data_IF_704301974205
#
_entry.id   IF_704301974205
#
_cell.length_a   1.000
_cell.length_b   1.000
_cell.length_c   1.000
_cell.angle_alpha   90.00
_cell.angle_beta   90.00
_cell.angle_gamma   90.00
#
_symmetry.space_group_name_H-M   'P 1'
#
loop_
_entity.id
_entity.type
_entity.pdbx_description
1 polymer ?
#
# COMPACT_ATOMS: atom_id res chain seq x y z
N UNK A 1 39.46 -6.29 -13.81
CA UNK A 1 38.39 -6.39 -14.47
C UNK A 1 37.38 -5.57 -14.16
N UNK A 2 36.58 -6.19 -15.00
CA UNK A 2 34.95 -5.03 -15.39
C UNK A 2 33.87 -5.95 -14.32
N UNK A 3 33.21 -4.80 -14.23
CA UNK A 3 32.58 -4.72 -12.73
C UNK A 3 31.35 -6.09 -13.08
N UNK A 4 31.19 -6.43 -14.71
CA UNK A 4 30.08 -7.69 -14.92
C UNK A 4 31.23 -8.59 -14.90
N UNK A 5 32.34 -9.01 -14.93
CA UNK A 5 33.31 -10.32 -15.13
C UNK A 5 33.76 -10.54 -13.26
N UNK A 6 33.39 -9.21 -12.32
CA UNK A 6 33.46 -9.70 -11.12
C UNK A 6 32.46 -10.09 -10.44
N UNK A 7 31.24 -9.60 -10.75
CA UNK A 7 30.28 -9.92 -10.58
C UNK A 7 29.58 -11.55 -10.98
N UNK A 8 30.15 -12.03 -11.89
CA UNK A 8 30.23 -13.28 -12.57
C UNK A 8 31.22 -14.32 -11.38
N UNK A 9 32.55 -13.70 -11.52
CA UNK A 9 33.16 -14.40 -10.23
C UNK A 9 32.39 -14.48 -8.76
N UNK A 10 31.84 -13.73 -7.97
CA UNK A 10 31.14 -13.80 -7.14
C UNK A 10 29.96 -14.96 -6.79
N UNK A 11 29.19 -14.66 -7.92
CA UNK A 11 27.68 -15.29 -8.50
C UNK A 11 28.19 -16.77 -8.29
N UNK A 12 29.22 -16.95 -9.59
CA UNK A 12 29.90 -18.81 -10.05
C UNK A 12 30.71 -18.76 -8.31
N UNK A 13 31.23 -18.47 -7.61
CA UNK A 13 31.66 -18.85 -6.25
C UNK A 13 30.69 -18.87 -5.03
N UNK A 14 29.43 -18.68 -5.60
CA UNK A 14 28.64 -18.52 -4.56
C UNK A 14 27.42 -19.46 -4.60
N UNK A 15 27.39 -20.05 -6.29
CA UNK A 15 26.67 -21.32 -6.43
C UNK A 15 25.11 -21.07 -6.22
N UNK A 16 24.48 -19.85 -6.17
CA UNK A 16 23.37 -19.39 -5.75
C UNK A 16 22.83 -18.19 -5.94
N UNK A 17 21.54 -17.30 -6.50
CA UNK A 17 21.47 -16.10 -6.56
C UNK A 17 21.64 -15.13 -5.63
N UNK A 18 22.05 -14.04 -5.86
CA UNK A 18 22.38 -13.07 -4.61
C UNK A 18 22.22 -11.85 -4.93
N UNK A 19 21.72 -10.83 -3.69
CA UNK A 19 21.21 -9.66 -4.16
C UNK A 19 22.27 -8.82 -4.58
N UNK A 20 21.94 -7.85 -5.37
CA UNK A 20 23.09 -6.81 -6.16
C UNK A 20 23.94 -6.43 -4.60
N UNK A 21 23.39 -6.07 -3.77
CA UNK A 21 24.24 -5.65 -2.95
C UNK A 21 25.28 -6.10 -2.14
N UNK A 22 24.52 -7.50 -1.75
CA UNK A 22 26.00 -8.66 -1.81
C UNK A 22 26.80 -9.07 -2.75
N UNK A 23 26.38 -8.90 -3.89
CA UNK A 23 27.57 -9.01 -5.05
C UNK A 23 28.58 -7.53 -5.06
N UNK A 24 28.32 -6.65 -4.82
CA UNK A 24 29.02 -5.62 -4.80
C UNK A 24 29.65 -5.66 -3.65
N UNK A 25 29.15 -5.82 -2.41
CA UNK A 25 30.05 -6.15 -1.44
C UNK A 25 30.81 -7.49 -1.30
N UNK A 26 30.73 -8.33 -1.88
CA UNK A 26 31.94 -9.14 -1.94
C UNK A 26 32.83 -9.25 -3.03
N UNK A 27 32.05 -8.38 -4.11
CA UNK A 27 33.55 -7.96 -5.03
C UNK A 27 34.60 -6.64 -4.38
N UNK A 28 33.62 -5.86 -3.68
CA UNK A 28 35.04 -4.71 -3.00
C UNK A 28 35.86 -5.51 -1.85
N UNK A 29 35.38 -6.64 -1.38
CA UNK A 29 35.93 -7.17 -0.41
C UNK A 29 37.36 -8.36 -0.77
N UNK A 30 36.59 -8.78 -1.84
CA UNK A 30 37.62 -9.84 -2.50
C UNK A 30 38.77 -8.83 -3.15
N UNK A 31 38.89 -7.50 -3.78
CA UNK A 31 39.14 -6.35 -4.53
C UNK A 31 38.96 -6.85 -5.64
N UNK A 32 38.27 -7.50 -6.49
CA UNK A 32 37.67 -8.12 -7.50
C UNK A 32 37.71 -6.92 -8.56
N UNK A 33 37.16 -5.88 -8.23
CA UNK A 33 36.82 -4.55 -8.58
C UNK A 33 36.44 -3.15 -7.82
N UNK A 34 37.03 -1.88 -8.04
CA UNK A 34 37.14 -1.45 -7.80
C UNK A 34 36.11 0.42 -7.81
N UNK A 35 35.23 0.28 -7.52
CA UNK A 35 34.31 1.83 -7.89
C UNK A 35 34.94 3.37 -7.56
N UNK A 36 34.61 4.57 -8.41
CA UNK A 36 35.07 5.39 -8.29
C UNK A 36 33.76 6.19 -7.88
N UNK A 37 32.50 5.85 -8.03
CA UNK A 37 31.45 6.60 -7.39
C UNK A 37 30.79 6.37 -5.93
N UNK A 38 30.07 6.86 -5.32
CA UNK A 38 29.88 6.37 -4.30
C UNK A 38 28.39 5.92 -4.01
N UNK A 39 27.71 5.19 -5.11
CA UNK A 39 26.72 3.93 -4.80
C UNK A 39 27.15 3.04 -5.89
N UNK A 40 28.41 1.92 -5.25
CA UNK A 40 29.09 1.31 -6.24
C UNK A 40 27.82 -0.07 -6.42
N UNK A 41 26.81 0.12 -5.53
CA UNK A 41 25.63 -1.30 -5.18
C UNK A 41 24.87 -0.76 -6.57
N UNK A 42 24.41 0.39 -7.22
CA UNK A 42 23.56 1.17 -8.12
C UNK A 42 24.29 0.65 -9.42
N UNK A 43 25.45 0.66 -9.37
CA UNK A 43 26.28 0.70 -10.42
C UNK A 43 26.57 -1.12 -11.20
N UNK A 44 26.57 -1.78 -10.12
CA UNK A 44 26.59 -2.91 -10.06
C UNK A 44 24.97 -3.66 -10.95
N UNK A 45 23.62 -3.02 -10.20
CA UNK A 45 22.82 -3.28 -10.17
C UNK A 45 22.47 -3.39 -11.82
N UNK A 46 22.68 -1.88 -12.11
CA UNK A 46 22.13 -1.48 -13.51
C UNK A 46 22.89 -1.99 -14.91
N UNK A 47 24.37 -2.67 -14.58
CA UNK A 47 25.03 -3.39 -15.50
C UNK A 47 24.69 -4.41 -15.95
N UNK A 48 24.13 -5.21 -14.49
CA UNK A 48 23.81 -7.15 -15.03
C UNK A 48 22.37 -6.38 -15.55
N UNK A 49 21.54 -5.91 -14.88
CA UNK A 49 20.12 -5.60 -15.79
C UNK A 49 20.24 -5.18 -17.31
N UNK A 50 21.10 -4.39 -17.53
CA UNK A 50 21.30 -4.13 -18.97
C UNK A 50 22.07 -5.29 -19.84
N UNK A 51 22.85 -5.89 -19.29
CA UNK A 51 23.41 -7.45 -19.80
C UNK A 51 22.21 -7.99 -20.00
N UNK A 52 21.43 -8.25 -19.05
CA UNK A 52 20.50 -9.42 -19.33
C UNK A 52 19.17 -8.86 -19.90
N UNK A 53 18.93 -7.70 -20.18
CA UNK A 53 18.41 -7.01 -21.16
C UNK A 53 18.85 -6.96 -22.85
N UNK A 54 19.79 -7.10 -23.25
CA UNK A 54 20.50 -6.79 -24.12
C UNK A 54 20.75 -8.53 -24.57
N UNK A 55 21.10 -9.21 -23.47
CA UNK A 55 21.91 -10.66 -24.43
C UNK A 55 20.76 -11.46 -24.09
N UNK A 56 19.05 -11.36 -23.30
CA UNK A 56 18.22 -12.17 -23.26
C UNK A 56 19.02 -13.55 -22.38
N UNK A 57 18.49 -15.11 -23.15
CA UNK A 57 18.92 -16.40 -22.91
C UNK A 57 20.44 -16.24 -22.71
N UNK A 58 21.24 -15.62 -23.48
CA UNK A 58 22.40 -15.75 -24.05
C UNK A 58 23.13 -15.05 -23.05
N UNK A 59 22.77 -14.41 -22.17
CA UNK A 59 23.47 -13.33 -21.23
C UNK A 59 24.11 -14.32 -20.04
N UNK A 60 24.93 -14.07 -19.48
CA UNK A 60 25.90 -15.42 -18.40
C UNK A 60 24.83 -14.63 -16.99
N UNK A 61 24.40 -13.98 -16.93
CA UNK A 61 23.34 -13.94 -15.47
C UNK A 61 21.82 -14.22 -16.03
N UNK A 62 21.06 -14.52 -15.29
CA UNK A 62 19.48 -14.29 -15.20
C UNK A 62 19.02 -13.93 -14.19
N UNK A 63 18.14 -12.82 -13.82
CA UNK A 63 17.26 -12.60 -12.90
C UNK A 63 16.28 -13.59 -11.79
N UNK A 64 16.52 -13.92 -10.32
CA UNK A 64 16.16 -14.70 -10.22
C UNK A 64 15.12 -13.93 -9.13
N UNK A 65 15.07 -12.80 -8.58
CA UNK A 65 13.81 -12.23 -7.95
C UNK A 65 14.29 -11.11 -8.22
N UNK A 66 13.46 -9.70 -7.85
CA UNK A 66 14.02 -7.96 -7.78
C UNK A 66 14.92 -8.08 -6.81
N UNK A 67 15.81 -7.56 -7.57
CA UNK A 67 17.38 -6.98 -7.21
C UNK A 67 18.43 -8.76 -7.08
N UNK A 68 18.01 -9.25 -7.40
CA UNK A 68 18.57 -10.81 -7.32
C UNK A 68 19.03 -11.47 -8.66
N UNK A 69 20.26 -11.93 -9.05
CA UNK A 69 20.99 -12.42 -9.81
C UNK A 69 21.85 -13.83 -10.06
N UNK A 70 21.38 -14.82 -10.70
CA UNK A 70 22.22 -15.84 -10.93
C UNK A 70 23.05 -15.72 -12.43
N UNK A 71 24.06 -16.73 -11.65
CA UNK A 71 24.35 -16.88 -12.91
C UNK A 71 24.39 -18.65 -13.55
N UNK A 72 24.52 -18.50 -14.85
CA UNK A 72 23.96 -19.27 -16.11
C UNK A 72 25.53 -19.93 -16.15
N UNK A 73 26.01 -21.21 -16.02
CA UNK A 73 27.00 -22.07 -16.40
C UNK A 73 26.71 -22.10 -18.00
N UNK A 74 28.06 -22.16 -18.75
CA UNK A 74 27.81 -22.43 -20.37
C UNK A 74 28.19 -23.72 -20.14
N UNK A 75 26.78 -24.73 -20.71
CA UNK A 75 27.00 -26.18 -20.62
C UNK A 75 26.70 -26.58 -19.32
N UNK A 76 25.81 -27.24 -18.86
CA UNK A 76 24.91 -28.34 -18.04
C UNK A 76 24.00 -28.06 -17.27
N UNK A 77 23.00 -28.88 -17.65
CA UNK A 77 21.70 -28.94 -17.17
C UNK A 77 20.92 -28.11 -16.32
N UNK A 78 19.41 -28.37 -16.33
CA UNK A 78 18.48 -27.91 -15.32
C UNK A 78 18.97 -27.98 -13.67
N UNK A 79 17.90 -27.13 -13.06
CA UNK A 79 18.44 -27.24 -11.55
C UNK A 79 17.71 -28.49 -10.99
N UNK A 80 18.11 -29.24 -10.26
CA UNK A 80 17.93 -30.07 -9.38
C UNK A 80 17.05 -29.38 -8.22
N UNK A 81 16.06 -30.19 -7.35
CA UNK A 81 14.84 -29.86 -7.17
C UNK A 81 15.02 -28.54 -6.22
N UNK A 82 14.15 -27.65 -5.88
CA UNK A 82 14.07 -26.45 -5.16
C UNK A 82 14.23 -26.84 -3.37
N UNK A 83 14.96 -25.97 -2.53
CA UNK A 83 14.51 -26.50 -1.29
C UNK A 83 13.32 -25.58 -1.38
N UNK A 84 12.45 -26.40 -0.56
CA UNK A 84 10.90 -25.70 -0.55
C UNK A 84 11.20 -24.41 0.02
N UNK A 85 10.16 -23.38 -0.40
CA UNK A 85 10.11 -21.48 -1.18
C UNK A 85 10.07 -21.67 0.62
N UNK A 86 10.88 -21.07 1.34
CA UNK A 86 10.62 -20.10 2.47
C UNK A 86 9.10 -19.91 2.55
N UNK A 87 8.43 -20.09 3.72
CA UNK A 87 6.99 -19.59 3.47
C UNK A 87 6.83 -18.25 4.19
N UNK A 88 6.44 -17.53 2.56
CA UNK A 88 6.42 -16.26 2.53
C UNK A 88 6.13 -15.50 4.31
N UNK A 89 7.31 -14.27 4.72
CA UNK A 89 6.53 -13.76 6.07
C UNK A 89 4.94 -12.66 5.72
N UNK A 90 4.61 -13.18 6.41
CA UNK A 90 3.35 -12.12 6.72
C UNK A 90 3.49 -11.09 7.02
N UNK A 91 2.65 -9.85 6.81
CA UNK A 91 2.90 -8.83 7.32
C UNK A 91 2.23 -8.87 8.97
N UNK A 92 2.95 -7.75 9.97
CA UNK A 92 2.39 -7.58 11.43
C UNK A 92 0.96 -7.47 11.65
N UNK A 93 0.36 -7.27 11.17
CA UNK A 93 -0.89 -7.30 11.43
C UNK A 93 -1.54 -8.70 10.92
N UNK A 94 -1.44 -9.38 10.13
CA UNK A 94 -2.36 -10.58 9.80
C UNK A 94 -1.31 -11.35 10.45
N UNK A 95 -0.44 -11.40 10.78
CA UNK A 95 0.44 -12.32 11.78
C UNK A 95 -0.18 -12.42 13.19
N UNK A 96 -0.41 -10.62 13.91
CA UNK A 96 -1.01 -10.72 15.02
C UNK A 96 -2.52 -11.37 14.92
N UNK A 97 -3.14 -10.96 13.56
CA UNK A 97 -4.92 -11.18 13.82
C UNK A 97 -4.79 -13.12 13.80
N UNK A 98 -3.73 -14.05 13.03
CA UNK A 98 -3.65 -15.49 13.30
C UNK A 98 -3.05 -15.89 14.79
N UNK A 99 -2.41 -14.98 15.56
CA UNK A 99 -1.80 -15.43 16.58
C UNK A 99 -3.31 -15.30 17.62
N UNK A 100 -3.91 -13.92 17.47
CA UNK A 100 -4.97 -13.83 18.42
C UNK A 100 -6.13 -14.65 18.09
N UNK A 101 -6.39 -15.30 16.84
CA UNK A 101 -7.37 -16.52 16.56
C UNK A 101 -7.20 -17.57 16.62
N UNK A 102 -6.22 -18.19 16.43
CA UNK A 102 -5.34 -19.63 16.68
C UNK A 102 -5.20 -19.55 18.38
N UNK A 103 -4.56 -18.71 18.87
CA UNK A 103 -3.91 -18.69 20.33
C UNK A 103 -4.19 -18.24 21.46
N UNK A 104 -5.41 -16.85 21.37
CA UNK A 104 -5.83 -16.21 22.50
C UNK A 104 -6.93 -16.96 23.47
N UNK A 105 -7.87 -17.84 22.71
CA UNK A 105 -8.96 -18.84 23.05
C UNK A 105 -9.84 -17.71 23.35
N UNK A 106 -9.85 -16.43 22.56
CA UNK A 106 -10.96 -15.39 22.98
C UNK A 106 -11.03 -14.61 23.96
N UNK A 107 -9.86 -14.58 24.45
CA UNK A 107 -9.52 -13.78 25.44
C UNK A 107 -8.65 -12.54 25.18
N UNK A 108 -8.59 -11.71 25.50
CA UNK A 108 -7.58 -10.54 25.52
C UNK A 108 -5.98 -10.65 25.39
N UNK A 109 -4.96 -10.71 24.46
CA UNK A 109 -3.60 -10.90 24.69
C UNK A 109 -2.89 -9.63 24.51
N UNK A 110 -1.77 -9.60 25.71
CA UNK A 110 -1.00 -7.87 25.58
C UNK A 110 -0.11 -8.06 24.14
N UNK A 111 0.06 -7.24 23.50
CA UNK A 111 0.73 -6.92 22.50
C UNK A 111 2.19 -7.93 22.56
N UNK A 112 3.37 -7.78 23.70
CA UNK A 112 4.52 -8.53 23.38
C UNK A 112 3.89 -10.19 23.47
N UNK A 113 3.46 -10.45 23.43
CA UNK A 113 2.77 -11.95 23.91
C UNK A 113 2.40 -12.87 22.20
N UNK A 114 1.93 -11.32 21.46
CA UNK A 114 1.30 -11.39 20.26
C UNK A 114 2.40 -11.59 19.55
N UNK A 115 3.47 -10.55 19.71
CA UNK A 115 4.56 -10.65 18.65
C UNK A 115 5.72 -11.76 18.99
N UNK A 116 5.61 -11.88 20.40
CA UNK A 116 6.56 -13.35 20.87
C UNK A 116 6.12 -14.83 20.06
N UNK A 117 4.73 -14.44 20.16
CA UNK A 117 4.16 -15.61 19.47
C UNK A 117 3.90 -15.95 17.72
N UNK A 118 4.27 -14.83 17.36
CA UNK A 118 4.82 -14.80 15.73
C UNK A 118 5.67 -14.96 15.33
N UNK A 119 6.62 -14.35 16.35
CA UNK A 119 8.22 -15.28 15.83
C UNK A 119 8.09 -16.33 16.09
N UNK A 120 7.54 -16.95 17.39
CA UNK A 120 7.64 -18.62 17.44
C UNK A 120 7.06 -19.31 16.22
N UNK A 121 6.37 -18.92 16.12
CA UNK A 121 5.44 -19.30 14.91
C UNK A 121 5.88 -18.93 13.32
N UNK A 122 6.85 -18.40 13.26
CA UNK A 122 7.71 -17.88 12.16
C UNK A 122 6.60 -17.19 11.11
N UNK A 123 5.81 -16.73 11.29
CA UNK A 123 4.40 -15.96 10.96
C UNK A 123 5.03 -14.56 9.96
N UNK A 124 6.22 -14.25 11.17
CA UNK A 124 6.90 -13.07 10.84
C UNK A 124 8.12 -13.02 10.85
N UNK A 125 9.31 -12.20 10.19
CA UNK A 125 10.73 -11.97 9.79
C UNK A 125 10.85 -10.70 10.56
N UNK A 126 11.83 -10.05 11.38
CA UNK A 126 12.19 -8.54 11.52
C UNK A 126 13.58 -8.49 12.02
N UNK A 127 14.23 -7.71 11.29
CA UNK A 127 14.95 -7.15 11.08
C UNK A 127 15.61 -5.70 12.09
N UNK A 128 14.46 -5.33 12.85
CA UNK A 128 14.34 -4.37 14.00
C UNK A 128 14.51 -4.38 15.57
N UNK A 129 15.36 -3.70 15.88
CA UNK A 129 15.44 -3.60 17.17
C UNK A 129 14.26 -3.97 18.23
N UNK A 130 12.97 -3.54 17.91
CA UNK A 130 11.82 -3.61 18.46
C UNK A 130 10.82 -4.16 17.51
N UNK A 131 10.31 -5.12 17.42
CA UNK A 131 8.91 -5.64 16.61
C UNK A 131 7.79 -5.39 17.31
N UNK A 132 7.88 -5.79 18.46
CA UNK A 132 6.62 -5.73 19.30
C UNK A 132 5.91 -4.47 19.62
N UNK A 133 6.98 -2.75 19.41
CA UNK A 133 6.17 -1.55 19.36
C UNK A 133 5.56 -1.64 17.90
N UNK A 134 6.48 -1.97 16.68
CA UNK A 134 6.23 -1.76 15.44
C UNK A 134 5.03 -2.56 14.95
N UNK A 135 5.18 -3.75 15.31
CA UNK A 135 3.02 -4.66 15.37
C UNK A 135 2.45 -3.85 16.12
N UNK A 136 2.59 -2.93 17.49
CA UNK A 136 1.40 -2.17 18.45
C UNK A 136 1.23 -1.22 17.98
N UNK A 137 1.84 -0.92 17.21
CA UNK A 137 1.48 0.79 16.94
C UNK A 137 1.06 0.97 15.31
N UNK A 138 1.30 -0.20 14.65
CA UNK A 138 0.15 -0.98 13.37
C UNK A 138 -0.93 -1.19 13.76
N UNK A 139 -1.46 -1.87 14.91
CA UNK A 139 -2.17 -2.15 15.16
C UNK A 139 -3.19 -0.64 15.61
N UNK A 140 -2.71 -0.16 16.45
CA UNK A 140 -3.04 0.99 16.90
C UNK A 140 -3.75 1.94 15.63
N UNK A 141 -2.97 2.17 14.73
CA UNK A 141 -3.26 3.25 13.88
C UNK A 141 -3.81 2.81 12.75
N UNK A 142 -4.48 0.64 12.57
CA UNK A 142 -5.28 0.42 11.70
C UNK A 142 -6.85 0.79 13.04
N UNK A 143 -6.50 0.60 14.03
CA UNK A 143 -7.73 0.88 14.66
C UNK A 143 -8.49 2.46 14.61
N UNK A 144 -7.65 3.58 14.79
CA UNK A 144 -7.62 4.42 14.63
C UNK A 144 -8.04 4.86 13.10
N UNK A 145 -7.57 4.58 12.10
CA UNK A 145 -8.20 4.64 10.79
C UNK A 145 -9.01 4.51 10.60
N UNK A 146 -9.69 2.71 10.70
CA UNK A 146 -10.98 2.15 10.71
C UNK A 146 -12.18 2.75 11.78
N UNK A 147 -11.99 3.39 12.66
CA UNK A 147 -12.57 3.98 13.69
C UNK A 147 -13.05 5.55 12.65
N UNK A 148 -11.86 6.19 12.07
CA UNK A 148 -11.98 7.24 11.59
C UNK A 148 -13.08 7.34 10.89
N UNK A 149 -12.93 5.89 9.73
CA UNK A 149 -13.83 5.61 8.67
C UNK A 149 -15.34 5.11 8.94
N UNK A 150 -15.35 5.49 10.25
CA UNK A 150 -16.78 4.42 10.51
C UNK A 150 -16.81 2.61 10.84
N UNK A 151 -15.63 2.47 10.23
CA UNK A 151 -15.95 0.96 10.14
C UNK A 151 -15.39 0.40 11.08
N UNK A 152 -15.50 -1.24 11.68
CA UNK A 152 -15.67 -1.81 12.67
C UNK A 152 -13.95 -2.70 12.21
N UNK A 153 -12.89 -1.99 13.49
CA UNK A 153 -11.95 -2.04 13.30
C UNK A 153 -11.67 -3.59 13.67
N UNK A 154 -10.67 -4.50 12.97
CA UNK A 154 -10.31 -5.86 13.07
C UNK A 154 -9.91 -6.28 14.74
N UNK A 155 -9.17 -5.00 15.63
CA UNK A 155 -8.37 -4.93 16.49
C UNK A 155 -9.51 -4.59 17.22
N UNK A 156 -9.30 -5.01 18.60
CA UNK A 156 -10.04 -4.01 19.72
C UNK A 156 -9.06 -3.96 20.98
N UNK A 157 -8.94 -2.70 21.71
CA UNK A 157 -7.76 -2.20 22.58
C UNK A 157 -8.38 -1.98 23.93
N UNK A 158 -8.12 -2.91 25.10
CA UNK A 158 -8.78 -3.61 26.09
C UNK A 158 -7.99 -2.88 27.31
N UNK A 159 -6.80 -1.52 26.85
CA UNK A 159 -6.52 -1.16 27.13
C UNK A 159 -4.81 -1.19 28.40
N UNK A 160 -3.19 -0.88 28.43
CA UNK A 160 -2.39 -1.60 29.58
C UNK A 160 -1.52 -2.26 28.33
N UNK A 161 -2.27 -2.07 27.13
CA UNK A 161 -1.24 -3.08 26.14
C UNK A 161 -1.89 -4.75 25.43
N UNK A 162 -3.07 -4.68 26.22
CA UNK A 162 -4.05 -5.76 25.40
C UNK A 162 -4.90 -5.57 24.62
N UNK A 163 -4.72 -6.67 23.56
CA UNK A 163 -5.55 -6.47 21.78
C UNK A 163 -6.28 -7.64 21.80
N UNK A 164 -7.57 -7.42 21.63
CA UNK A 164 -8.46 -8.67 21.23
C UNK A 164 -9.09 -8.19 19.60
N UNK A 165 -9.52 -9.74 18.79
CA UNK A 165 -10.46 -9.11 17.96
C UNK A 165 -11.89 -9.03 18.43
N UNK A 166 -12.26 -7.85 17.15
CA UNK A 166 -13.63 -7.55 17.55
C UNK A 166 -14.69 -8.45 17.02
N UNK A 167 -14.35 -9.56 16.46
CA UNK A 167 -15.23 -10.99 15.32
C UNK A 167 -15.64 -11.85 16.67
N UNK A 168 -14.66 -11.73 17.99
CA UNK A 168 -15.01 -12.26 19.11
C UNK A 168 -16.20 -11.78 19.56
N UNK A 169 -16.94 -10.93 19.72
CA UNK A 169 -18.19 -10.53 19.87
C UNK A 169 -18.89 -10.25 18.62
N UNK A 170 -19.12 -11.31 17.89
CA UNK A 170 -20.20 -11.86 16.32
C UNK A 170 -21.31 -11.08 16.73
N UNK A 171 -21.72 -10.92 18.33
CA UNK A 171 -23.31 -10.24 18.45
C UNK A 171 -23.25 -9.57 19.38
N UNK A 172 -24.23 -8.05 19.73
CA UNK A 172 -24.26 -7.01 20.32
C UNK A 172 -24.10 -5.70 19.23
N UNK A 173 -23.46 -4.96 20.25
CA UNK A 173 -23.69 -3.69 19.75
C UNK A 173 -22.74 -3.24 18.94
N UNK A 174 -21.72 -3.61 18.89
CA UNK A 174 -20.57 -3.48 17.98
C UNK A 174 -21.15 -3.95 16.42
N UNK A 175 -21.35 -4.93 16.14
CA UNK A 175 -21.69 -5.43 15.02
C UNK A 175 -23.27 -4.62 14.98
N UNK A 176 -24.32 -4.47 15.41
CA UNK A 176 -25.38 -3.38 15.31
C UNK A 176 -24.61 -1.56 14.88
N UNK A 177 -23.61 -1.52 15.05
CA UNK A 177 -23.13 -0.05 14.72
C UNK A 177 -22.55 -0.44 13.35
N UNK A 178 -21.55 -1.17 12.99
CA UNK A 178 -21.58 -1.73 11.65
C UNK A 178 -22.71 -1.89 10.41
N UNK A 179 -23.68 -2.76 11.12
CA UNK A 179 -24.49 -3.08 9.86
C UNK A 179 -25.11 -1.44 9.76
N UNK A 180 -25.65 -0.69 11.18
CA UNK A 180 -25.94 0.82 10.39
C UNK A 180 -24.82 1.49 9.62
N UNK A 181 -23.37 1.81 9.82
CA UNK A 181 -22.79 2.00 9.31
C UNK A 181 -22.35 2.02 7.64
N UNK A 182 -22.25 0.52 7.67
CA UNK A 182 -22.60 0.39 6.40
C UNK A 182 -23.98 0.56 5.58
N UNK A 183 -25.05 0.70 6.23
CA UNK A 183 -26.05 0.94 6.23
C UNK A 183 -25.97 2.78 5.52
N UNK A 184 -25.71 3.38 5.85
CA UNK A 184 -25.15 4.78 5.93
C UNK A 184 -24.38 5.24 5.09
N UNK A 185 -23.22 4.12 4.49
CA UNK A 185 -22.18 4.40 3.59
C UNK A 185 -23.09 4.16 2.21
N UNK A 186 -24.00 2.94 2.37
CA UNK A 186 -24.61 2.80 0.99
C UNK A 186 -25.52 4.29 0.39
N UNK A 187 -26.17 4.58 1.29
CA UNK A 187 -27.45 5.66 1.43
C UNK A 187 -26.24 6.63 1.08
N UNK A 188 -24.98 7.24 1.76
CA UNK A 188 -24.56 8.54 1.67
C UNK A 188 -24.43 8.82 -0.39
N UNK A 189 -23.62 7.17 -0.90
CA UNK A 189 -22.61 7.36 -1.98
C UNK A 189 -24.35 7.18 -3.03
N UNK A 190 -25.42 6.85 -2.41
CA UNK A 190 -26.31 6.96 -3.62
C UNK A 190 -26.63 7.90 -3.69
N UNK A 191 -27.00 8.76 -2.74
CA UNK A 191 -26.99 10.52 -2.43
C UNK A 191 -25.95 11.31 -3.13
N UNK A 192 -25.06 10.75 -3.02
CA UNK A 192 -23.77 11.57 -4.13
C UNK A 192 -24.27 11.06 -6.03
N UNK A 193 -24.56 9.87 -6.11
CA UNK A 193 -24.81 9.66 -7.46
C UNK A 193 -26.24 9.99 -8.30
N UNK A 194 -26.99 10.48 -7.22
CA UNK A 194 -28.36 12.06 -7.70
C UNK A 194 -27.81 13.20 -7.69
N UNK A 195 -26.94 13.36 -7.08
CA UNK A 195 -26.13 14.55 -6.98
C UNK A 195 -26.08 15.01 -8.52
N UNK A 196 -26.39 16.71 -9.23
CA UNK A 196 -25.71 17.14 -9.98
C UNK A 196 -24.81 17.57 -10.23
N UNK A 197 -24.03 17.64 -11.13
CA UNK A 197 -22.31 17.71 -11.49
C UNK A 197 -21.81 18.51 -10.82
N UNK A 198 -22.24 19.69 -10.76
CA UNK A 198 -21.99 21.27 -10.37
C UNK A 198 -22.01 20.90 -9.10
N UNK A 199 -22.83 20.42 -8.37
CA UNK A 199 -22.63 20.22 -6.69
C UNK A 199 -21.80 18.51 -6.04
N UNK A 200 -21.71 17.91 -6.88
CA UNK A 200 -20.42 16.76 -7.37
C UNK A 200 -19.76 17.27 -7.05
N UNK A 201 -19.02 18.35 -7.90
CA UNK A 201 -17.67 18.91 -8.10
C UNK A 201 -17.29 19.65 -7.20
N UNK A 202 -18.18 20.37 -6.46
CA UNK A 202 -18.22 21.30 -5.31
C UNK A 202 -17.85 20.44 -3.79
N UNK A 203 -18.68 19.40 -3.67
CA UNK A 203 -18.05 18.55 -2.59
C UNK A 203 -16.78 18.09 -2.84
N UNK A 204 -16.30 17.58 -3.93
CA UNK A 204 -15.21 16.43 -4.23
C UNK A 204 -14.00 18.01 -4.07
N UNK A 205 -14.33 19.32 -4.27
CA UNK A 205 -13.67 20.45 -3.54
C UNK A 205 -13.54 20.46 -2.18
N UNK A 206 -14.67 20.53 -1.44
CA UNK A 206 -14.39 20.36 -0.58
C UNK A 206 -13.43 19.17 0.32
N UNK A 207 -13.74 18.53 -0.10
CA UNK A 207 -13.18 16.79 0.45
C UNK A 207 -11.49 17.32 -0.02
N UNK A 208 -11.23 17.75 -0.98
CA UNK A 208 -9.93 17.81 -1.46
C UNK A 208 -9.32 18.57 -0.30
N UNK A 209 -9.68 19.52 0.06
CA UNK A 209 -9.67 20.87 0.73
C UNK A 209 -9.34 20.31 2.17
N UNK A 210 -10.52 19.38 2.81
CA UNK A 210 -10.09 18.81 4.36
C UNK A 210 -8.92 17.79 3.98
N UNK A 211 -8.56 17.30 3.32
CA UNK A 211 -7.50 16.35 2.89
C UNK A 211 -6.40 16.95 2.94
N UNK A 212 -6.19 18.37 2.61
CA UNK A 212 -4.68 19.35 3.05
C UNK A 212 -4.09 19.80 1.81
N UNK A 213 -5.53 19.40 0.46
CA UNK A 213 -5.11 19.94 -0.86
C UNK A 213 -5.20 21.79 -0.52
N UNK A 214 -4.06 22.95 -1.17
CA UNK A 214 -4.18 23.93 -1.34
C UNK A 214 -4.42 24.58 -2.62
N UNK A 215 -4.98 26.02 -2.58
CA UNK A 215 -5.53 26.48 -4.37
C UNK A 215 -6.41 25.95 -4.74
N UNK A 216 -7.61 25.37 -4.20
CA UNK A 216 -8.17 24.15 -4.52
C UNK A 216 -9.32 24.85 -5.90
N UNK A 217 -9.00 25.01 -7.35
CA UNK A 217 -10.03 25.75 -8.46
C UNK A 217 -10.64 24.61 -9.19
N UNK A 218 -11.76 24.89 -8.99
CA UNK A 218 -13.01 23.95 -10.57
C UNK A 218 -12.40 25.10 -11.34
N UNK A 219 -12.36 23.87 -12.59
CA UNK A 219 -12.03 24.73 -13.55
C UNK A 219 -13.35 24.16 -14.44
N UNK A 220 -13.85 25.86 -15.09
CA UNK A 220 -14.91 25.51 -16.12
C UNK A 220 -14.41 24.57 -17.52
N UNK A 221 -15.74 24.29 -17.57
CA UNK A 221 -15.90 23.15 -18.61
C UNK A 221 -15.36 22.85 -19.77
N UNK A 222 -14.75 24.02 -20.40
CA UNK A 222 -14.45 24.11 -21.99
C UNK A 222 -13.10 23.96 -22.22
N UNK A 223 -12.44 22.90 -22.71
CA UNK A 223 -11.03 23.10 -23.36
C UNK A 223 -10.28 22.46 -22.55
N UNK A 224 -10.08 21.85 -21.45
CA UNK A 224 -8.93 21.44 -20.73
C UNK A 224 -9.26 19.75 -20.67
N UNK A 225 -9.50 18.98 -21.69
CA UNK A 225 -9.32 17.79 -21.60
C UNK A 225 -9.96 17.09 -20.96
N UNK A 226 -11.18 17.58 -19.88
CA UNK A 226 -12.45 17.72 -18.58
C UNK A 226 -11.36 17.05 -17.47
N UNK A 227 -10.55 18.02 -16.67
CA UNK A 227 -9.89 18.11 -15.76
C UNK A 227 -11.28 18.95 -14.90
N UNK A 228 -11.79 18.69 -13.63
CA UNK A 228 -12.66 19.41 -13.43
C UNK A 228 -12.44 20.05 -11.99
N UNK A 229 -11.13 19.81 -11.34
CA UNK A 229 -10.36 20.46 -10.66
C UNK A 229 -8.75 20.47 -10.19
N UNK A 230 -8.39 21.51 -9.86
CA UNK A 230 -6.64 21.67 -9.71
C UNK A 230 -6.65 22.28 -8.25
N UNK A 231 -5.05 21.33 -7.90
CA UNK A 231 -4.85 21.82 -6.65
C UNK A 231 -3.75 21.13 -6.13
N UNK A 232 -3.25 21.89 -5.03
CA UNK A 232 -1.97 21.48 -4.91
C UNK A 232 -1.57 21.13 -3.77
N UNK A 233 -1.20 19.64 -2.83
CA UNK A 233 -1.18 18.82 -1.96
C UNK A 233 -0.18 19.29 -1.33
N UNK A 234 -0.18 19.80 -0.14
CA UNK A 234 1.27 20.04 0.70
C UNK A 234 1.47 18.75 1.70
N UNK A 235 2.79 18.62 1.51
CA UNK A 235 2.84 17.67 2.88
C UNK A 235 4.08 18.51 3.82
N UNK A 236 4.31 17.98 5.20
CA UNK A 236 5.18 18.60 5.51
C UNK A 236 5.34 20.06 5.85
N UNK A 237 4.43 21.06 5.03
CA UNK A 237 4.51 22.58 4.89
C UNK A 237 5.85 22.44 3.87
N UNK A 238 6.38 21.37 3.40
CA UNK A 238 7.59 21.63 2.61
C UNK A 238 7.62 21.06 1.01
N UNK A 239 6.64 20.02 0.80
CA UNK A 239 6.27 18.93 -0.59
C UNK A 239 5.11 19.51 -1.19
N UNK A 240 5.60 20.10 -1.99
CA UNK A 240 4.25 20.53 -3.05
C UNK A 240 3.91 19.86 -3.98
N UNK A 241 2.97 19.22 -4.26
CA UNK A 241 2.49 18.21 -5.63
C UNK A 241 1.50 19.13 -6.14
N UNK A 242 1.23 18.91 -7.63
CA UNK A 242 0.46 19.98 -8.24
C UNK A 242 -0.27 18.55 -8.80
N UNK A 243 -1.70 19.28 -8.69
CA UNK A 243 -2.89 17.53 -8.98
C UNK A 243 -3.44 18.28 -10.03
N UNK A 244 -3.96 17.93 -10.81
CA UNK A 244 -5.14 18.11 -11.75
C UNK A 244 -6.14 16.41 -11.72
N UNK A 245 -7.22 16.60 -11.42
CA UNK A 245 -8.06 16.17 -10.52
C UNK A 245 -9.35 15.85 -11.59
N UNK A 246 -9.71 14.80 -12.18
CA UNK A 246 -11.26 14.33 -12.92
C UNK A 246 -12.34 13.84 -11.96
N UNK A 247 -13.61 14.49 -11.81
CA UNK A 247 -14.57 13.70 -11.48
C UNK A 247 -15.54 13.62 -12.73
N UNK A 248 -16.16 12.37 -12.43
CA UNK A 248 -16.62 11.15 -13.05
C UNK A 248 -17.72 10.39 -12.00
N UNK A 249 -19.29 11.35 -12.18
CA UNK A 249 -20.29 10.77 -11.70
C UNK A 249 -20.89 9.90 -12.87
N UNK A 250 -20.40 7.97 -12.54
CA UNK A 250 -20.63 7.06 -13.18
C UNK A 250 -20.95 6.00 -12.66
N UNK A 251 -22.48 5.73 -13.23
CA UNK A 251 -22.73 4.23 -12.70
C UNK A 251 -22.05 2.73 -13.03
N UNK A 252 -21.12 3.28 -14.39
CA UNK A 252 -20.11 2.02 -14.92
C UNK A 252 -18.60 1.99 -14.87
N UNK A 253 -18.07 1.22 -14.86
CA UNK A 253 -16.50 1.06 -14.49
C UNK A 253 -16.07 2.57 -15.00
N UNK A 254 -15.28 3.09 -14.97
CA UNK A 254 -14.33 3.66 -15.58
C UNK A 254 -13.33 2.73 -16.49
N UNK A 255 -12.82 3.20 -17.71
CA UNK A 255 -12.07 2.49 -18.40
C UNK A 255 -10.66 2.92 -18.64
N UNK A 256 -9.96 2.30 -19.66
CA UNK A 256 -8.52 2.96 -19.70
C UNK A 256 -8.23 3.94 -20.97
N UNK A 257 -9.89 4.37 -21.83
CA UNK A 257 -9.33 5.82 -22.51
C UNK A 257 -9.17 7.13 -21.46
N UNK A 258 -10.05 6.69 -20.60
CA UNK A 258 -10.49 8.45 -19.36
C UNK A 258 -9.55 8.67 -18.92
N UNK A 259 -8.54 7.26 -18.34
CA UNK A 259 -7.12 7.49 -18.19
C UNK A 259 -6.01 7.88 -18.61
N UNK A 260 -6.33 7.54 -19.69
CA UNK A 260 -4.97 8.28 -20.99
C UNK A 260 -5.18 9.67 -21.44
N UNK A 261 -7.13 9.86 -21.60
CA UNK A 261 -7.31 11.23 -21.66
C UNK A 261 -7.01 11.99 -20.31
N UNK A 262 -7.37 11.95 -19.10
CA UNK A 262 -6.58 12.48 -17.97
C UNK A 262 -5.13 12.82 -17.85
N UNK A 263 -4.39 11.53 -18.57
CA UNK A 263 -3.06 11.91 -18.85
C UNK A 263 -2.59 13.26 -19.68
N UNK A 264 -3.30 12.48 -20.56
CA UNK A 264 -2.67 13.52 -21.99
C UNK A 264 -2.61 15.20 -21.48
N UNK A 265 -4.01 15.31 -20.19
CA UNK A 265 -4.25 16.77 -19.94
C UNK A 265 -3.74 17.20 -19.08
N UNK A 266 -2.27 16.68 -18.49
CA UNK A 266 -1.72 17.15 -17.47
C UNK A 266 -0.82 17.91 -17.92
N UNK A 267 -0.74 19.23 -17.17
CA UNK A 267 0.29 20.06 -17.30
C UNK A 267 1.99 19.77 -16.73
N UNK A 268 2.99 20.22 -17.03
CA UNK A 268 4.34 19.81 -16.91
C UNK A 268 4.62 20.30 -14.99
N UNK A 269 5.12 18.52 -14.77
CA UNK A 269 5.29 17.82 -12.98
C UNK A 269 3.59 18.02 -12.47
N UNK A 270 2.59 17.87 -13.21
CA UNK A 270 1.29 17.51 -12.68
C UNK A 270 1.05 16.15 -12.38
N UNK A 271 0.44 15.30 -11.76
CA UNK A 271 0.06 14.28 -11.58
C UNK A 271 -1.51 14.29 -11.48
N UNK A 272 -2.34 13.18 -11.91
CA UNK A 272 -3.51 13.03 -11.73
C UNK A 272 -4.65 12.37 -11.01
N UNK A 273 -5.46 12.33 -10.34
CA UNK A 273 -6.50 11.99 -9.97
C UNK A 273 -7.50 11.74 -10.45
N UNK A 274 -8.83 10.29 -10.50
CA UNK A 274 -9.68 10.19 -11.10
C UNK A 274 -10.68 9.93 -10.20
N UNK A 275 -11.38 10.54 -9.50
CA UNK A 275 -12.76 10.48 -8.77
C UNK A 275 -14.43 10.03 -9.21
N UNK A 276 -14.45 8.57 -9.22
CA UNK A 276 -15.44 8.56 -9.93
C UNK A 276 -16.63 7.79 -8.63
N UNK A 277 -18.29 8.13 -8.47
CA UNK A 277 -18.95 7.43 -7.73
C UNK A 277 -19.32 6.05 -8.07
N UNK A 278 -18.89 5.04 -9.32
CA UNK A 278 -18.59 4.14 -9.67
C UNK A 278 -17.31 3.10 -8.94
N UNK A 279 -16.63 2.21 -10.04
CA UNK A 279 -15.49 1.66 -9.88
C UNK A 279 -14.81 1.87 -10.89
N UNK A 280 -13.27 1.15 -11.12
CA UNK A 280 -12.53 1.27 -12.39
C UNK A 280 -12.49 -0.24 -12.85
N UNK A 281 -12.46 0.08 -14.14
CA UNK A 281 -11.67 -1.86 -14.75
C UNK A 281 -9.97 -2.27 -14.73
N UNK A 282 -9.88 -3.47 -14.82
CA UNK A 282 -8.91 -4.00 -14.47
C UNK A 282 -7.86 -2.83 -15.78
N UNK A 283 -8.11 -2.77 -16.68
CA UNK A 283 -7.55 -2.24 -17.92
C UNK A 283 -7.51 -0.91 -17.59
N UNK A 284 -8.26 -0.26 -17.06
CA UNK A 284 -8.30 0.95 -15.93
C UNK A 284 -7.05 1.55 -15.02
N UNK A 285 -6.87 0.07 -14.21
CA UNK A 285 -6.10 0.41 -13.46
C UNK A 285 -4.64 -0.26 -13.91
N UNK A 286 -4.45 -1.22 -14.62
CA UNK A 286 -2.81 -1.12 -15.40
C UNK A 286 -2.46 -0.02 -16.08
N UNK A 287 -3.63 0.66 -16.58
CA UNK A 287 -3.33 2.34 -17.72
C UNK A 287 -2.83 2.67 -16.50
N UNK A 288 -3.32 2.92 -15.67
CA UNK A 288 -2.82 4.28 -14.10
C UNK A 288 -1.71 3.69 -13.59
N UNK A 289 -1.44 2.58 -13.83
CA UNK A 289 -0.12 2.30 -12.88
C UNK A 289 1.16 1.82 -14.23
N UNK A 290 1.31 2.83 -15.48
CA UNK A 290 2.10 2.27 -16.47
C UNK A 290 3.55 3.34 -15.62
N UNK A 291 4.62 2.11 -15.82
CA UNK A 291 6.02 2.67 -15.34
C UNK A 291 6.80 3.66 -15.94
N UNK A 292 6.21 3.59 -17.08
CA UNK A 292 7.06 4.50 -18.22
C UNK A 292 6.09 5.86 -17.99
N UNK A 293 5.11 5.95 -17.18
CA UNK A 293 4.15 7.10 -17.63
C UNK A 293 3.46 8.01 -16.27
N UNK A 294 3.37 9.04 -16.41
CA UNK A 294 3.02 10.16 -15.69
C UNK A 294 1.80 9.60 -14.59
N UNK A 295 2.20 8.96 -13.24
CA UNK A 295 0.92 8.22 -12.55
C UNK A 295 -0.30 8.91 -12.44
N UNK A 296 -1.57 8.02 -12.20
CA UNK A 296 -2.67 8.76 -12.23
C UNK A 296 -3.45 8.28 -10.62
N UNK A 297 -3.73 8.45 -9.83
CA UNK A 297 -4.30 8.16 -8.50
C UNK A 297 -5.49 7.85 -9.17
N UNK A 298 -6.41 6.79 -8.10
CA UNK A 298 -7.62 6.30 -8.65
C UNK A 298 -8.54 6.16 -7.21
N UNK A 299 -9.47 7.35 -7.35
CA UNK A 299 -9.91 6.64 -6.20
C UNK A 299 -11.88 6.08 -6.53
N UNK A 300 -12.10 5.17 -6.35
CA UNK A 300 -13.19 4.63 -6.49
C UNK A 300 -14.74 5.35 -5.39
N UNK A 301 -16.22 4.84 -5.75
CA UNK A 301 -16.76 5.69 -5.02
C UNK A 301 -17.00 5.12 -3.28
N UNK A 302 -16.83 3.90 -3.26
CA UNK A 302 -16.26 3.45 -2.11
C UNK A 302 -15.07 4.38 -1.15
N UNK A 303 -14.08 4.13 -1.77
CA UNK A 303 -13.04 5.55 -1.10
C UNK A 303 -13.36 6.59 -0.90
N UNK A 304 -13.84 6.75 -1.49
CA UNK A 304 -14.38 8.24 -1.72
C UNK A 304 -15.45 8.91 -0.46
N UNK A 305 -16.20 7.67 -0.26
CA UNK A 305 -17.42 7.71 0.83
C UNK A 305 -16.63 7.59 2.56
N UNK A 306 -15.80 6.74 2.07
CA UNK A 306 -14.65 6.43 3.04
C UNK A 306 -14.12 7.81 3.47
N UNK A 307 -13.64 8.34 2.57
CA UNK A 307 -12.99 9.59 3.15
C UNK A 307 -13.99 11.12 3.46
N UNK A 308 -14.97 11.12 2.67
CA UNK A 308 -16.19 12.02 3.33
C UNK A 308 -16.66 11.62 5.09
N UNK A 309 -16.30 10.21 5.32
CA UNK A 309 -16.77 10.05 6.38
C UNK A 309 -15.53 10.39 7.31
N UNK A 310 -14.89 10.19 6.95
CA UNK A 310 -13.41 10.27 7.68
C UNK A 310 -13.29 11.86 8.29
N UNK A 311 -13.46 12.41 7.06
CA UNK A 311 -13.38 14.15 7.67
C UNK A 311 -14.80 14.74 7.86
N UNK A 312 -15.68 13.84 7.92
CA UNK A 312 -17.49 14.36 8.52
C UNK A 312 -17.80 14.92 7.79
N UNK A 313 -17.69 14.84 6.39
CA UNK A 313 -18.64 15.29 5.32
C UNK A 313 -19.98 14.26 5.02
N UNK A 314 -21.19 15.23 5.27
CA UNK A 314 -22.64 14.49 4.66
C UNK A 314 -22.87 13.64 5.89
N UNK A 315 -22.02 13.76 7.11
CA UNK A 315 -22.64 12.51 8.32
C UNK A 315 -22.38 13.04 9.46
N UNK A 316 -23.07 12.27 10.83
CA UNK A 316 -23.24 13.24 12.03
C UNK A 316 -22.58 11.80 12.88
N UNK A 317 -21.91 11.81 13.92
CA UNK A 317 -21.02 11.20 14.66
C UNK A 317 -21.60 10.81 16.04
N UNK A 318 -22.44 10.27 16.78
CA UNK A 318 -23.00 10.02 18.15
C UNK A 318 -22.17 8.94 19.06
N UNK A 319 -21.61 9.44 20.16
CA UNK A 319 -20.68 8.52 20.73
C UNK A 319 -21.75 8.48 22.24
N UNK A 320 -21.56 7.00 22.22
CA UNK A 320 -22.36 6.43 23.36
C UNK A 320 -21.54 5.63 24.58
N UNK A 321 -22.04 5.90 25.91
CA UNK A 321 -21.21 5.52 26.91
C UNK A 321 -21.84 3.86 27.22
N UNK A 322 -20.99 2.93 27.18
CA UNK A 322 -21.60 1.89 27.85
C UNK A 322 -20.56 1.53 29.11
N UNK A 323 -21.67 0.97 30.16
CA UNK A 323 -20.86 0.80 31.36
C UNK A 323 -21.40 -0.19 31.79
N UNK A 324 -20.22 -1.59 31.44
CA UNK A 324 -20.48 -3.24 32.78
C UNK A 324 -19.86 -2.95 34.02
N UNK A 325 -20.21 -4.14 34.05
CA UNK A 325 -20.02 -4.67 35.69
C UNK A 325 -18.07 -4.86 35.71
N UNK A 326 -17.53 -4.56 36.93
CA UNK A 326 -16.44 -5.71 36.84
C UNK A 326 -16.55 -6.72 37.05
N UNK A 327 -16.40 -7.87 37.00
CA UNK A 327 -16.31 -9.43 36.98
C UNK A 327 -14.76 -9.71 38.00
N UNK A 328 -14.89 -9.08 39.33
CA UNK A 328 -13.73 -9.46 40.23
C UNK A 328 -13.36 -11.27 40.22
N UNK A 329 -11.94 -11.71 40.17
CA UNK A 329 -11.74 -12.47 40.73
C UNK A 329 -11.90 -12.37 42.56
N UNK A 330 -12.55 -13.40 43.02
CA UNK A 330 -12.80 -13.69 44.14
C UNK A 330 -11.51 -14.59 45.10
#
# INVERSE_FOLDING_TARGET
MSALDAAYEVLLAAGKPLHYREITQRMLDRGLWTSAGLTPWDSVNARITVDIKKNGDRSRFYRAAPGTFGCREIGGHPPSPEPDPEPASLSFLDAAEIVLEEYAGGQPMHYRDITRKALDLHLITTEGLTPESTMYAGILTEIQRQIKRGELPRFEKFGKGYVGLTRWHERGLPYQIEAHNREVRERLLQRIRTMGPIAFEELVGELLAKIGFEDVAVTRASGDGGIDVRGTLVAGDVIQTKMAVQVKRWKNNVQAPVVQQVRGSLGAHEQGLIITTGDFSAGARQEAEQPDKTPIALMNGKQMVSLLIEHDIGVLRTNYDLIDLEEGEE
#
